data_IF_583016833173
#
_entry.id   IF_583016833173
#
_cell.length_a   1.000
_cell.length_b   1.000
_cell.length_c   1.000
_cell.angle_alpha   90.00
_cell.angle_beta   90.00
_cell.angle_gamma   90.00
#
_symmetry.space_group_name_H-M   'P 1'
#
loop_
_entity.id
_entity.type
_entity.pdbx_description
1 polymer ?
#
# COMPACT_ATOMS: atom_id res chain seq x y z
N UNK A 1 23.76 36.49 -2.18
CA UNK A 1 22.03 36.35 -2.48
C UNK A 1 21.98 34.64 -2.77
N UNK A 2 21.39 33.78 -1.47
CA UNK A 2 21.39 32.82 -1.83
C UNK A 2 19.70 32.14 -2.43
N UNK A 3 20.55 31.83 -4.01
CA UNK A 3 19.54 31.37 -4.71
C UNK A 3 18.87 29.65 -3.96
N UNK A 4 17.75 30.16 -2.92
CA UNK A 4 16.97 28.81 -2.35
C UNK A 4 16.32 27.91 -3.67
N UNK A 5 17.17 27.47 -4.08
CA UNK A 5 16.50 25.87 -5.00
C UNK A 5 15.54 25.84 -4.19
N UNK A 6 14.53 26.06 -4.79
CA UNK A 6 13.18 25.36 -4.70
C UNK A 6 12.92 24.08 -5.31
N UNK A 7 12.80 23.29 -4.25
CA UNK A 7 12.62 22.07 -4.21
C UNK A 7 11.52 21.75 -5.18
N UNK A 8 11.22 21.07 -6.09
CA UNK A 8 10.49 21.44 -7.11
C UNK A 8 9.29 20.76 -5.89
N UNK A 9 8.12 20.90 -5.27
CA UNK A 9 6.92 20.05 -5.23
C UNK A 9 7.02 18.59 -5.59
N UNK A 10 7.19 17.82 -5.09
CA UNK A 10 6.74 16.34 -5.66
C UNK A 10 5.40 16.12 -5.68
N UNK A 11 4.70 15.72 -6.75
CA UNK A 11 3.52 15.34 -6.19
C UNK A 11 3.28 13.82 -6.51
N UNK A 12 2.02 13.28 -5.65
CA UNK A 12 1.70 12.22 -5.15
C UNK A 12 1.36 11.28 -6.34
N UNK A 13 1.73 9.93 -6.77
CA UNK A 13 0.88 9.13 -8.17
C UNK A 13 0.36 7.88 -7.36
N UNK A 14 -0.89 8.57 -7.01
CA UNK A 14 -1.88 7.71 -6.35
C UNK A 14 -2.27 6.21 -6.67
N UNK A 15 -1.69 6.20 -8.02
CA UNK A 15 -1.62 4.44 -8.23
C UNK A 15 -0.78 3.45 -8.19
N UNK A 16 0.68 4.27 -7.70
CA UNK A 16 2.14 3.99 -7.97
C UNK A 16 2.82 3.35 -6.65
N UNK A 17 2.92 2.21 -6.37
CA UNK A 17 3.11 1.06 -5.44
C UNK A 17 4.73 0.45 -5.76
N UNK A 18 5.71 0.45 -4.75
CA UNK A 18 6.46 0.44 -4.97
C UNK A 18 6.70 -1.45 -4.02
N UNK A 19 7.12 -2.43 -4.91
CA UNK A 19 7.20 -3.80 -4.90
C UNK A 19 9.07 -3.69 -4.11
N UNK A 20 9.35 -3.49 -2.99
CA UNK A 20 10.52 -3.55 -2.73
C UNK A 20 11.73 -4.58 -2.75
N UNK A 21 12.37 -4.16 -3.14
CA UNK A 21 13.42 -5.79 -3.27
C UNK A 21 14.56 -5.37 -2.38
N UNK A 22 15.38 -7.01 -1.68
CA UNK A 22 16.01 -6.77 -0.67
C UNK A 22 17.13 -6.28 -0.33
N UNK A 23 17.53 -5.88 -2.23
CA UNK A 23 18.68 -5.03 -2.15
C UNK A 23 18.62 -3.99 -1.86
N UNK A 24 17.87 -2.93 -1.37
CA UNK A 24 17.80 -1.73 -1.21
C UNK A 24 17.49 -1.52 0.82
N UNK A 25 18.84 -0.79 0.82
CA UNK A 25 19.51 -0.53 2.31
C UNK A 25 18.44 0.17 2.96
N UNK A 26 18.01 1.61 2.32
CA UNK A 26 17.07 1.90 2.58
C UNK A 26 16.01 2.27 1.80
N UNK A 27 14.67 1.58 1.77
CA UNK A 27 13.71 1.44 0.82
C UNK A 27 12.84 2.91 1.09
N UNK A 28 12.57 3.45 2.16
CA UNK A 28 11.36 4.60 1.72
C UNK A 28 12.05 5.78 1.49
N UNK A 29 13.19 6.62 1.73
CA UNK A 29 13.68 7.57 1.11
C UNK A 29 13.37 7.31 -0.78
N UNK A 30 13.70 6.76 -1.27
CA UNK A 30 13.95 6.63 -2.68
C UNK A 30 11.89 6.10 -3.05
N UNK A 31 10.89 5.72 -2.61
CA UNK A 31 9.69 5.25 -2.82
C UNK A 31 8.95 7.20 -2.63
N UNK A 32 9.20 7.57 -1.33
CA UNK A 32 8.95 8.96 -1.11
C UNK A 32 9.37 9.96 -2.22
N UNK A 33 10.57 10.35 -2.54
CA UNK A 33 11.40 10.52 -3.77
C UNK A 33 10.57 10.38 -5.11
N UNK A 34 10.18 9.64 -5.28
CA UNK A 34 9.54 9.01 -6.38
C UNK A 34 8.11 9.13 -6.74
N UNK A 35 7.29 9.72 -5.52
CA UNK A 35 6.04 10.23 -5.10
C UNK A 35 5.03 8.80 -5.02
N UNK A 36 5.34 7.63 -5.40
CA UNK A 36 4.71 6.64 -4.87
C UNK A 36 4.12 6.36 -3.82
N UNK A 37 3.04 6.21 -3.72
CA UNK A 37 1.87 6.39 -2.82
C UNK A 37 1.75 4.90 -1.56
N UNK A 38 2.45 4.01 -2.61
CA UNK A 38 2.39 2.66 -1.69
C UNK A 38 3.96 1.83 -1.94
N UNK A 39 4.23 1.08 -0.66
CA UNK A 39 4.67 0.15 -0.65
C UNK A 39 5.02 -1.06 -0.33
N UNK A 40 5.55 -2.06 -0.25
CA UNK A 40 5.33 -3.39 0.12
C UNK A 40 6.49 -3.86 0.78
N UNK A 41 6.94 -4.27 1.82
CA UNK A 41 8.40 -4.77 2.55
C UNK A 41 7.75 -6.10 2.90
N UNK A 42 8.94 -7.00 2.46
CA UNK A 42 9.02 -8.18 3.39
C UNK A 42 9.45 -8.30 4.23
N UNK A 43 9.40 -9.11 5.40
CA UNK A 43 8.93 -8.89 6.78
C UNK A 43 9.31 -10.71 7.25
N UNK A 44 11.19 -11.11 7.43
CA UNK A 44 10.68 -11.84 8.49
C UNK A 44 10.82 -11.80 10.20
N UNK A 45 10.15 -12.67 10.81
CA UNK A 45 9.81 -12.88 11.86
C UNK A 45 10.68 -13.21 12.53
N UNK A 46 11.39 -12.48 13.86
CA UNK A 46 12.96 -12.89 14.68
C UNK A 46 12.05 -13.30 16.07
N UNK A 47 13.33 -14.66 16.87
CA UNK A 47 12.86 -15.31 17.94
C UNK A 47 12.50 -14.87 18.99
N UNK A 48 12.29 -12.99 18.49
CA UNK A 48 11.61 -12.86 19.86
C UNK A 48 9.79 -11.86 19.50
N UNK A 49 10.08 -12.00 17.96
CA UNK A 49 8.41 -11.38 17.63
C UNK A 49 8.79 -10.03 16.83
N UNK A 50 10.14 -9.75 16.46
CA UNK A 50 11.07 -8.68 15.44
C UNK A 50 10.68 -8.97 14.46
N UNK A 51 10.46 -7.61 13.70
CA UNK A 51 10.03 -7.84 12.25
C UNK A 51 11.07 -7.28 11.60
N UNK A 52 12.25 -8.31 10.98
CA UNK A 52 13.52 -7.73 10.02
C UNK A 52 12.85 -7.83 8.93
N UNK A 53 13.78 -6.44 7.64
CA UNK A 53 13.57 -6.25 6.14
C UNK A 53 13.94 -7.59 5.84
N UNK A 54 13.50 -7.96 4.51
CA UNK A 54 14.22 -9.37 3.76
C UNK A 54 13.60 -10.72 4.01
N UNK A 55 13.51 -11.57 3.26
CA UNK A 55 13.49 -12.85 3.50
C UNK A 55 14.52 -14.01 4.16
N UNK A 56 16.03 -12.95 4.25
CA UNK A 56 17.18 -13.66 4.91
C UNK A 56 16.83 -13.32 6.36
N UNK A 57 18.08 -14.17 7.04
CA UNK A 57 18.84 -14.48 8.41
C UNK A 57 18.95 -12.47 8.69
N UNK A 58 18.21 -12.46 10.09
CA UNK A 58 17.90 -11.22 11.01
C UNK A 58 19.31 -10.46 11.14
N UNK A 59 18.68 -9.06 9.98
CA UNK A 59 20.19 -8.19 10.11
C UNK A 59 19.82 -7.39 11.50
N UNK A 60 20.89 -6.90 12.16
CA UNK A 60 21.12 -6.24 12.87
C UNK A 60 20.69 -4.81 12.70
N UNK A 61 19.72 -3.78 13.50
CA UNK A 61 19.26 -2.79 12.92
C UNK A 61 18.45 -3.01 11.78
N UNK A 62 18.15 -3.53 10.98
CA UNK A 62 17.72 -3.56 9.40
C UNK A 62 16.31 -4.33 9.71
N UNK A 63 15.13 -3.24 10.71
CA UNK A 63 14.09 -3.82 11.16
C UNK A 63 12.98 -3.02 10.29
N UNK A 64 11.59 -3.07 10.54
CA UNK A 64 10.72 -2.46 9.84
C UNK A 64 10.30 -1.39 10.68
N UNK A 65 10.36 -1.36 12.30
CA UNK A 65 10.16 -0.38 12.86
C UNK A 65 11.32 0.67 12.62
N UNK A 66 12.72 0.79 12.64
CA UNK A 66 13.86 1.51 12.44
C UNK A 66 13.66 2.19 10.93
N UNK A 67 13.83 1.16 9.99
CA UNK A 67 13.74 1.46 8.34
C UNK A 67 12.33 2.24 7.62
N UNK A 68 11.30 1.52 8.07
CA UNK A 68 10.09 2.22 7.44
C UNK A 68 9.33 3.16 8.36
N UNK A 69 8.85 2.29 9.98
CA UNK A 69 7.38 2.91 9.91
C UNK A 69 8.04 4.40 11.24
N UNK A 70 9.29 4.43 12.03
CA UNK A 70 9.90 6.03 12.29
C UNK A 70 9.99 6.49 11.44
N UNK A 71 10.65 5.84 10.20
CA UNK A 71 11.05 7.90 9.49
C UNK A 71 9.76 8.00 8.83
N UNK A 72 8.57 6.61 8.41
CA UNK A 72 7.53 7.62 7.74
C UNK A 72 6.65 8.02 8.51
N UNK A 73 6.35 8.17 10.14
CA UNK A 73 5.39 8.73 10.80
C UNK A 73 6.04 10.01 11.18
N UNK A 74 7.76 10.23 11.08
CA UNK A 74 8.03 11.17 11.91
C UNK A 74 8.10 12.12 10.80
N UNK A 75 8.40 12.08 9.69
CA UNK A 75 7.94 12.64 8.54
C UNK A 75 6.43 13.07 8.31
N UNK A 76 5.48 12.57 8.41
CA UNK A 76 3.79 13.06 8.66
C UNK A 76 3.95 13.64 9.99
N UNK A 77 4.68 13.52 10.94
CA UNK A 77 4.33 14.45 12.02
C UNK A 77 4.46 15.85 11.69
N UNK A 78 6.23 15.91 10.97
CA UNK A 78 6.22 17.00 10.83
C UNK A 78 5.64 17.67 9.65
N UNK A 79 5.26 17.50 8.98
CA UNK A 79 4.40 17.81 7.93
C UNK A 79 2.68 18.12 8.00
N UNK A 80 2.55 18.13 9.44
CA UNK A 80 1.29 18.46 10.11
C UNK A 80 0.01 17.18 9.32
N UNK A 81 0.28 15.84 9.36
CA UNK A 81 -0.44 14.59 9.28
C UNK A 81 -0.19 14.11 7.65
N UNK A 82 0.47 14.50 7.09
CA UNK A 82 0.31 14.62 5.23
C UNK A 82 1.96 13.74 4.93
N UNK A 83 2.04 13.31 4.52
CA UNK A 83 3.35 13.02 3.49
C UNK A 83 3.52 13.43 2.27
N UNK A 84 3.00 14.31 1.46
CA UNK A 84 3.15 14.94 0.41
C UNK A 84 1.68 16.31 0.69
N UNK A 85 1.90 17.54 -0.12
CA UNK A 85 0.82 18.14 0.06
C UNK A 85 -0.22 18.17 -0.77
N UNK A 86 0.06 17.37 -1.70
CA UNK A 86 -1.42 17.09 -2.27
C UNK A 86 -1.44 16.01 -2.00
N UNK A 87 -1.79 15.02 -0.78
CA UNK A 87 -1.62 14.09 -0.72
C UNK A 87 -3.25 13.61 -0.57
N UNK A 88 -4.55 13.20 -1.60
CA UNK A 88 -5.57 12.68 -1.51
C UNK A 88 -6.08 11.81 -0.67
N UNK A 89 -5.13 10.34 -0.92
CA UNK A 89 -4.96 8.97 0.03
C UNK A 89 -4.56 8.33 0.70
N UNK A 90 -4.39 7.80 1.51
CA UNK A 90 -4.00 6.81 2.66
C UNK A 90 -2.70 6.59 1.78
N UNK A 91 -1.18 6.98 2.31
CA UNK A 91 -0.15 5.88 2.00
C UNK A 91 -0.46 4.70 2.24
N UNK A 92 -0.13 3.66 1.06
CA UNK A 92 -0.32 1.82 1.14
C UNK A 92 0.92 1.25 1.82
N UNK A 93 0.84 0.77 3.18
CA UNK A 93 1.94 -0.02 3.41
C UNK A 93 1.92 -1.16 3.17
N UNK A 94 2.08 -2.15 2.77
CA UNK A 94 2.08 -3.67 2.65
C UNK A 94 2.93 -4.06 3.27
N UNK A 95 2.85 -5.35 4.38
CA UNK A 95 4.06 -5.64 5.51
C UNK A 95 3.86 -7.19 5.32
N UNK A 96 4.38 -7.80 4.45
CA UNK A 96 4.65 -9.21 3.90
C UNK A 96 5.38 -9.89 4.50
N UNK A 97 4.61 -10.47 5.80
CA UNK A 97 5.34 -11.66 6.51
C UNK A 97 5.96 -13.04 5.05
N UNK A 98 7.59 -13.39 5.34
CA UNK A 98 7.97 -14.10 4.33
C UNK A 98 9.08 -14.79 5.36
N UNK A 99 10.04 -15.74 4.48
CA UNK A 99 10.72 -16.61 5.56
C UNK A 99 10.31 -17.99 5.70
N UNK A 100 11.27 -18.80 6.37
CA UNK A 100 11.63 -20.38 6.26
C UNK A 100 10.08 -20.39 7.10
N UNK A 101 10.23 -20.06 8.23
CA UNK A 101 9.34 -20.66 9.40
C UNK A 101 7.81 -20.26 9.64
N UNK A 102 6.97 -21.37 9.14
CA UNK A 102 5.72 -20.95 9.65
C UNK A 102 5.44 -21.86 10.67
N UNK A 103 5.80 -21.58 11.40
CA UNK A 103 5.51 -21.72 13.00
C UNK A 103 4.48 -20.99 13.36
N UNK A 104 3.26 -21.64 13.28
CA UNK A 104 2.13 -20.08 13.71
C UNK A 104 2.58 -19.51 15.29
N UNK A 105 2.77 -20.16 15.85
CA UNK A 105 3.39 -19.10 17.31
C UNK A 105 4.20 -18.25 17.39
N UNK A 106 5.15 -18.20 16.27
CA UNK A 106 6.06 -17.29 16.17
C UNK A 106 5.43 -16.43 14.84
N UNK A 107 4.72 -16.33 14.16
CA UNK A 107 4.10 -16.06 13.53
C UNK A 107 3.10 -14.67 14.12
N UNK A 108 1.93 -15.45 14.75
CA UNK A 108 1.52 -14.58 16.20
C UNK A 108 2.11 -13.50 16.58
N UNK A 109 3.14 -14.00 17.67
CA UNK A 109 3.73 -13.04 18.26
C UNK A 109 4.66 -11.93 17.29
N UNK A 110 4.98 -12.14 15.84
CA UNK A 110 5.24 -11.14 14.87
C UNK A 110 4.46 -10.39 14.50
N UNK A 111 3.30 -11.01 14.23
CA UNK A 111 1.86 -10.06 13.89
C UNK A 111 1.86 -9.29 15.59
N UNK A 112 1.52 -9.64 16.71
CA UNK A 112 1.54 -8.64 18.00
C UNK A 112 2.36 -7.66 18.34
N UNK A 113 3.61 -7.62 17.64
CA UNK A 113 4.90 -6.88 17.73
C UNK A 113 4.44 -5.54 16.50
N UNK A 114 3.95 -6.45 15.32
CA UNK A 114 3.36 -5.50 14.73
C UNK A 114 2.25 -4.32 15.16
N UNK A 115 1.38 -4.70 15.80
CA UNK A 115 0.08 -4.35 15.87
C UNK A 115 0.51 -3.33 17.41
N UNK A 116 1.24 -3.46 18.01
CA UNK A 116 2.02 -2.57 19.12
C UNK A 116 2.96 -1.69 19.01
N UNK A 117 3.52 -1.68 17.46
CA UNK A 117 4.45 -1.13 17.00
C UNK A 117 3.50 0.21 16.11
N UNK A 118 1.74 -0.59 15.49
CA UNK A 118 1.04 0.68 14.96
C UNK A 118 0.85 1.28 15.85
N UNK A 119 0.05 0.93 17.27
CA UNK A 119 -0.54 1.67 17.94
C UNK A 119 0.27 2.62 18.47
N UNK A 120 1.77 2.73 19.02
CA UNK A 120 2.54 3.97 18.84
C UNK A 120 2.52 5.05 18.08
N UNK A 121 1.60 4.82 16.63
CA UNK A 121 0.96 5.79 15.72
C UNK A 121 -0.46 5.99 15.16
N UNK A 122 -0.82 5.22 16.45
CA UNK A 122 -2.48 5.07 15.81
C UNK A 122 -3.20 6.85 15.36
N UNK A 123 -2.58 8.04 15.81
CA UNK A 123 -3.41 8.81 15.26
C UNK A 123 -3.29 9.53 13.80
N UNK A 124 -2.12 8.57 13.39
CA UNK A 124 -1.68 9.13 11.45
C UNK A 124 -2.48 7.75 11.01
N UNK A 125 -2.50 6.42 11.08
CA UNK A 125 -3.17 5.25 11.22
C UNK A 125 -4.55 4.92 10.29
N UNK A 126 -4.87 4.54 9.01
CA UNK A 126 -6.45 4.47 8.71
C UNK A 126 -6.49 3.11 9.94
N UNK A 127 -7.83 3.43 10.17
CA UNK A 127 -8.45 2.65 11.53
C UNK A 127 -9.69 2.30 11.57
N UNK A 128 -10.00 0.78 12.00
CA UNK A 128 -11.83 0.23 11.74
C UNK A 128 -12.16 0.14 13.48
N UNK A 129 -13.13 0.89 13.79
CA UNK A 129 -13.16 0.71 15.35
C UNK A 129 -14.97 0.22 15.12
N UNK A 130 -14.94 -0.47 16.19
CA UNK A 130 -16.61 -0.92 16.05
C UNK A 130 -17.61 -1.15 14.29
N UNK A 131 -16.52 -1.59 13.60
CA UNK A 131 -16.67 -1.87 11.91
C UNK A 131 -16.74 -0.50 11.29
N UNK A 132 -16.51 0.28 12.03
CA UNK A 132 -16.44 1.95 11.27
C UNK A 132 -15.10 1.96 10.65
N UNK A 133 -14.63 2.48 9.25
CA UNK A 133 -13.38 2.42 8.61
C UNK A 133 -12.91 3.78 8.71
N UNK A 134 -12.22 4.44 9.30
CA UNK A 134 -11.88 5.77 9.47
C UNK A 134 -10.52 6.44 8.99
N UNK A 135 -10.15 6.86 7.61
CA UNK A 135 -9.02 6.91 7.02
C UNK A 135 -7.94 7.63 7.87
N UNK A 136 -6.80 7.32 7.44
CA UNK A 136 -5.57 7.84 8.32
C UNK A 136 -4.32 8.58 7.17
N UNK A 137 -3.11 9.29 7.50
CA UNK A 137 -2.26 9.42 6.33
C UNK A 137 -1.70 7.83 6.05
N UNK A 138 -1.61 6.85 6.73
CA UNK A 138 -1.53 5.41 6.43
C UNK A 138 -2.09 4.39 6.44
N UNK A 139 -2.24 3.58 5.27
CA UNK A 139 -3.04 2.25 5.86
C UNK A 139 -2.12 0.91 5.24
N UNK A 140 -2.10 0.18 6.54
CA UNK A 140 -1.42 -1.17 6.65
C UNK A 140 -2.09 -1.88 6.75
N UNK A 141 -1.54 -3.08 5.70
CA UNK A 141 -2.23 -4.48 5.25
C UNK A 141 -1.07 -5.23 5.50
N UNK A 142 -1.52 -6.10 5.81
CA UNK A 142 -0.64 -7.60 6.34
C UNK A 142 -0.96 -8.60 5.22
N UNK A 143 0.04 -9.36 4.27
CA UNK A 143 0.41 -9.90 3.53
C UNK A 143 1.32 -11.17 4.04
N UNK A 144 1.24 -11.97 3.03
CA UNK A 144 2.14 -13.15 3.24
C UNK A 144 1.86 -14.59 3.93
N UNK A 145 2.84 -15.00 4.17
CA UNK A 145 2.56 -16.65 5.01
C UNK A 145 1.81 -16.48 6.07
N UNK A 146 1.41 -15.40 6.69
CA UNK A 146 0.50 -15.00 8.05
C UNK A 146 -0.61 -14.91 7.97
N UNK A 147 -1.74 -15.87 8.00
CA UNK A 147 -3.50 -15.29 8.56
C UNK A 147 -3.46 -15.06 9.36
N UNK A 148 -3.76 -13.77 9.42
CA UNK A 148 -4.22 -12.25 10.28
C UNK A 148 -5.88 -12.45 10.01
N UNK A 149 -6.94 -13.02 9.49
CA UNK A 149 -7.76 -12.59 9.37
C UNK A 149 -8.75 -12.79 10.72
N UNK A 150 -8.76 -13.87 11.39
CA UNK A 150 -9.15 -14.48 12.76
C UNK A 150 -9.09 -13.62 13.62
N UNK A 151 -7.56 -12.71 13.85
CA UNK A 151 -6.68 -12.36 14.97
C UNK A 151 -7.62 -10.46 14.70
N UNK A 152 -7.84 -10.26 13.45
CA UNK A 152 -7.77 -8.68 13.13
C UNK A 152 -9.26 -8.86 13.12
N UNK A 153 -10.44 -9.95 12.65
CA UNK A 153 -11.69 -9.77 13.20
C UNK A 153 -12.21 -10.15 14.33
N UNK A 154 -11.14 -10.82 15.51
CA UNK A 154 -11.47 -10.25 16.62
C UNK A 154 -10.86 -9.17 17.61
N UNK A 155 -10.75 -8.14 16.86
CA UNK A 155 -9.89 -7.19 17.39
C UNK A 155 -11.29 -6.06 16.91
N UNK A 156 -11.91 -5.48 18.42
CA UNK A 156 -12.63 -4.14 18.26
C UNK A 156 -12.04 -2.69 17.64
N UNK A 157 -10.84 -2.29 17.82
CA UNK A 157 -10.13 -1.50 17.54
C UNK A 157 -8.72 -2.13 16.79
N UNK A 158 -8.83 -2.06 15.06
CA UNK A 158 -7.96 -2.57 14.81
C UNK A 158 -7.16 -1.33 13.47
N UNK A 159 -5.69 -1.46 13.58
CA UNK A 159 -4.95 -0.42 12.53
C UNK A 159 -3.83 -0.87 11.40
N UNK A 160 -4.37 -2.43 11.02
CA UNK A 160 -3.89 -3.16 9.90
C UNK A 160 -5.23 -3.89 8.96
N UNK A 161 -5.26 -4.16 7.87
CA UNK A 161 -6.13 -5.14 7.46
C UNK A 161 -5.46 -5.93 6.87
N UNK A 162 -6.04 -7.19 6.34
CA UNK A 162 -5.93 -8.26 5.75
C UNK A 162 -6.23 -7.72 4.10
N UNK A 163 -5.65 -8.41 3.35
CA UNK A 163 -5.72 -8.70 1.95
C UNK A 163 -6.94 -9.20 1.34
N UNK A 164 -7.76 -8.89 0.65
CA UNK A 164 -8.66 -9.67 -0.16
C UNK A 164 -8.19 -10.04 -1.81
N UNK A 165 -8.85 -10.98 -1.75
CA UNK A 165 -8.72 -11.65 -3.38
C UNK A 165 -9.95 -11.56 -3.80
N UNK A 166 -9.97 -11.30 -5.23
CA UNK A 166 -11.62 -11.12 -6.30
C UNK A 166 -12.49 -12.09 -5.43
N UNK A 167 -11.91 -13.36 -4.94
CA UNK A 167 -12.73 -14.75 -4.69
C UNK A 167 -13.46 -13.72 -3.49
N UNK A 168 -13.10 -13.05 -2.32
CA UNK A 168 -14.32 -12.37 -1.51
C UNK A 168 -15.21 -11.41 -1.79
N UNK A 169 -15.21 -11.18 -3.23
CA UNK A 169 -15.96 -10.33 -3.77
C UNK A 169 -17.46 -11.09 -3.35
N UNK A 170 -18.42 -10.07 -2.60
CA UNK A 170 -19.62 -10.45 -1.94
C UNK A 170 -19.59 -11.18 -0.89
N UNK A 171 -18.56 -11.66 -0.20
CA UNK A 171 -18.49 -12.66 0.63
C UNK A 171 -18.55 -11.93 2.02
N UNK A 172 -19.56 -12.65 2.82
CA UNK A 172 -19.47 -12.52 4.30
C UNK A 172 -18.38 -12.82 5.06
N UNK A 173 -17.56 -13.12 4.46
CA UNK A 173 -16.10 -14.00 5.44
C UNK A 173 -14.81 -12.77 5.10
N UNK A 174 -15.08 -11.90 4.32
CA UNK A 174 -14.01 -10.80 4.15
C UNK A 174 -14.59 -9.47 3.98
N UNK A 175 -15.58 -8.96 5.39
CA UNK A 175 -16.21 -7.49 5.37
C UNK A 175 -14.92 -6.73 4.47
N UNK A 176 -15.55 -5.35 4.20
CA UNK A 176 -14.98 -4.37 3.96
C UNK A 176 -14.30 -3.54 4.99
N UNK A 177 -14.16 -3.45 6.32
CA UNK A 177 -14.03 -3.26 7.14
C UNK A 177 -12.53 -4.00 7.81
N UNK A 178 -12.43 -5.23 7.43
CA UNK A 178 -11.18 -5.98 7.49
C UNK A 178 -10.09 -6.48 6.26
N UNK A 179 -11.21 -6.40 5.55
CA UNK A 179 -10.13 -6.19 4.33
C UNK A 179 -10.74 -5.45 2.73
N UNK A 180 -10.43 -3.75 3.29
CA UNK A 180 -10.96 -2.83 2.15
C UNK A 180 -10.41 -2.96 0.91
N UNK A 181 -9.22 -3.37 0.64
CA UNK A 181 -8.30 -3.48 -0.64
C UNK A 181 -8.17 -5.20 -0.92
N UNK A 182 -8.57 -5.50 -2.08
CA UNK A 182 -8.13 -6.47 -3.05
C UNK A 182 -6.89 -6.40 -3.64
N UNK A 183 -6.17 -7.14 -3.58
CA UNK A 183 -5.13 -7.61 -3.83
C UNK A 183 -4.16 -8.87 -4.19
N UNK A 184 -3.99 -9.09 -5.46
CA UNK A 184 -3.77 -10.08 -6.41
C UNK A 184 -2.34 -10.15 -7.23
N UNK A 185 -1.60 -11.03 -7.00
CA UNK A 185 -0.57 -11.15 -8.23
C UNK A 185 -1.10 -11.44 -9.82
N UNK A 186 -0.62 -10.61 -10.87
CA UNK A 186 -1.27 -10.81 -11.69
C UNK A 186 -1.61 -12.03 -12.34
N UNK A 187 -0.25 -12.94 -12.54
CA UNK A 187 -0.17 -14.59 -12.50
C UNK A 187 -1.30 -15.03 -11.91
N UNK A 188 -1.90 -15.00 -11.15
CA UNK A 188 -3.04 -15.50 -10.45
C UNK A 188 -4.88 -15.66 -11.81
N UNK A 189 -4.40 -14.96 -11.82
CA UNK A 189 -5.73 -15.30 -13.32
C UNK A 189 -5.36 -14.58 -14.37
N UNK A 190 -4.21 -13.91 -15.09
CA UNK A 190 -3.77 -13.40 -16.28
C UNK A 190 -2.29 -14.17 -16.51
N UNK A 191 -2.86 -13.94 -18.41
CA UNK A 191 -1.22 -15.04 -18.53
C UNK A 191 -0.52 -13.67 -19.79
N UNK A 192 -1.44 -12.74 -19.59
CA UNK A 192 -0.89 -11.54 -21.21
C UNK A 192 0.54 -11.20 -20.35
N UNK A 193 1.16 -10.75 -21.33
CA UNK A 193 2.59 -10.58 -20.90
C UNK A 193 3.28 -8.89 -21.54
N UNK A 194 1.92 -8.42 -22.35
CA UNK A 194 2.51 -7.20 -22.59
C UNK A 194 2.88 -7.19 -23.79
N UNK A 195 3.39 -7.86 -24.51
CA UNK A 195 4.31 -8.10 -26.14
C UNK A 195 3.52 -8.12 -26.99
N UNK A 196 1.94 -8.73 -27.73
CA UNK A 196 1.47 -9.04 -27.96
C UNK A 196 -0.19 -7.64 -28.00
N UNK A 197 -0.82 -7.44 -28.17
CA UNK A 197 -2.42 -6.89 -27.88
C UNK A 197 -2.93 -8.02 -27.14
N UNK A 198 -3.72 -7.44 -25.75
CA UNK A 198 -4.47 -8.51 -25.21
C UNK A 198 -5.58 -8.73 -25.49
N UNK A 199 -5.87 -9.94 -25.40
CA UNK A 199 -6.96 -10.71 -26.03
C UNK A 199 -8.37 -10.00 -25.36
N UNK A 200 -9.14 -9.72 -26.40
CA UNK A 200 -10.17 -9.20 -25.78
C UNK A 200 -11.36 -10.11 -24.75
N UNK A 201 -11.55 -11.49 -24.25
CA UNK A 201 -11.92 -11.85 -23.27
C UNK A 201 -11.23 -11.63 -22.07
N UNK A 202 -9.68 -11.93 -22.25
CA UNK A 202 -8.52 -11.64 -21.07
C UNK A 202 -8.56 -10.04 -20.42
N UNK A 203 -8.83 -8.78 -21.40
CA UNK A 203 -9.34 -7.65 -21.03
C UNK A 203 -11.13 -7.54 -20.51
N UNK A 204 -11.61 -7.94 -20.80
CA UNK A 204 -13.00 -7.78 -20.39
C UNK A 204 -13.50 -8.40 -19.48
N UNK A 205 -12.17 -9.59 -18.62
CA UNK A 205 -12.04 -10.11 -17.29
C UNK A 205 -11.97 -9.04 -16.43
N UNK A 206 -10.60 -8.45 -16.56
CA UNK A 206 -9.80 -7.77 -15.71
C UNK A 206 -11.03 -6.31 -15.63
N UNK A 207 -11.65 -5.97 -16.71
CA UNK A 207 -12.76 -4.29 -16.40
C UNK A 207 -13.16 -5.17 -15.87
N UNK A 208 -14.34 -6.08 -16.13
CA UNK A 208 -15.30 -7.05 -15.18
C UNK A 208 -15.02 -7.27 -13.75
N UNK A 209 -13.93 -7.85 -12.85
CA UNK A 209 -13.45 -7.99 -11.82
C UNK A 209 -13.24 -6.79 -11.53
N UNK A 210 -12.12 -5.56 -11.72
CA UNK A 210 -11.95 -4.31 -10.74
C UNK A 210 -13.55 -3.52 -11.08
N UNK A 211 -14.51 -3.54 -11.89
CA UNK A 211 -16.06 -2.97 -11.96
C UNK A 211 -16.78 -3.66 -10.35
N UNK A 212 -16.69 -5.19 -10.58
CA UNK A 212 -17.10 -6.09 -9.39
C UNK A 212 -16.17 -5.05 -8.08
N UNK A 213 -14.95 -5.37 -7.80
CA UNK A 213 -15.15 -4.81 -6.38
C UNK A 213 -14.61 -3.62 -5.81
N UNK A 214 -15.50 -2.36 -7.20
CA UNK A 214 -15.87 -1.04 -6.83
C UNK A 214 -17.04 -1.15 -6.45
N UNK A 215 -17.86 -1.98 -6.81
CA UNK A 215 -19.42 -2.04 -6.86
C UNK A 215 -19.58 -2.22 -4.97
N UNK A 216 -18.73 -3.69 -4.86
CA UNK A 216 -18.09 -3.85 -3.18
C UNK A 216 -17.25 -2.78 -2.45
N UNK A 217 -17.10 -1.74 -3.32
CA UNK A 217 -16.84 -0.46 -1.95
C UNK A 217 -15.11 -0.45 -2.37
N UNK A 218 -14.59 -1.44 -2.42
CA UNK A 218 -12.89 -1.55 -2.37
C UNK A 218 -12.37 -1.09 -3.38
N UNK A 219 -10.98 -1.07 -3.33
CA UNK A 219 -10.09 -0.46 -4.31
C UNK A 219 -9.11 -1.71 -4.70
N UNK A 220 -8.62 -2.14 -5.76
CA UNK A 220 -7.90 -2.70 -6.67
C UNK A 220 -6.00 -2.52 -6.82
N UNK A 221 -5.54 -3.35 -6.23
CA UNK A 221 -4.12 -3.79 -6.10
C UNK A 221 -3.40 -4.76 -7.35
N UNK A 222 -2.78 -4.35 -8.08
CA UNK A 222 -2.48 -5.50 -8.77
C UNK A 222 -0.61 -5.65 -8.70
N UNK A 223 -0.49 -6.75 -8.48
CA UNK A 223 1.03 -7.03 -8.23
C UNK A 223 1.63 -8.57 -9.14
N UNK A 224 2.91 -8.50 -8.88
CA UNK A 224 3.80 -9.68 -9.48
C UNK A 224 3.45 -9.71 -11.17
N UNK A 225 3.34 -8.51 -11.52
CA UNK A 225 3.60 -8.20 -13.55
C UNK A 225 4.83 -9.00 -13.55
N UNK A 226 4.58 -9.49 -15.25
CA UNK A 226 5.64 -10.08 -15.66
C UNK A 226 6.62 -9.23 -15.97
N UNK A 227 7.87 -10.03 -15.57
CA UNK A 227 9.46 -9.37 -16.63
C UNK A 227 9.19 -9.33 -17.93
N UNK A 228 10.26 -8.00 -18.63
CA UNK A 228 9.74 -8.14 -20.17
C UNK A 228 10.78 -6.22 -19.93
N UNK A 229 10.77 -6.35 -21.47
CA UNK A 229 11.15 -5.22 -22.39
C UNK A 229 10.33 -4.17 -21.56
N UNK A 230 11.14 -2.95 -21.32
CA UNK A 230 10.17 -1.86 -20.85
C UNK A 230 8.55 -1.61 -22.03
N UNK A 231 8.79 -1.47 -23.19
CA UNK A 231 7.57 -1.77 -24.55
C UNK A 231 6.26 -2.76 -23.41
N UNK A 232 6.65 -3.34 -23.06
CA UNK A 232 5.63 -4.33 -22.54
C UNK A 232 5.02 -4.57 -21.30
N UNK A 233 6.56 -3.67 -20.16
CA UNK A 233 5.63 -3.25 -18.88
C UNK A 233 4.78 -1.95 -19.25
N UNK A 234 5.23 -1.38 -20.25
CA UNK A 234 4.11 0.22 -20.67
C UNK A 234 3.03 -0.31 -20.71
N UNK A 235 2.51 -1.30 -21.62
CA UNK A 235 1.66 -1.76 -21.89
C UNK A 235 0.88 -2.26 -21.16
N UNK A 236 1.46 -3.19 -20.23
CA UNK A 236 0.52 -3.72 -18.94
C UNK A 236 0.31 -3.05 -18.01
N UNK A 237 0.84 -1.64 -18.06
CA UNK A 237 0.45 -0.84 -17.36
C UNK A 237 -0.53 0.12 -17.69
N UNK A 238 -0.66 0.55 -18.74
CA UNK A 238 -1.69 1.16 -19.49
C UNK A 238 -2.77 0.82 -19.49
N UNK A 239 -3.50 -0.64 -19.55
CA UNK A 239 -4.08 -1.57 -19.66
C UNK A 239 -4.86 -1.37 -18.01
N UNK A 240 -4.13 -1.80 -17.13
CA UNK A 240 -4.21 -1.52 -16.05
C UNK A 240 -5.01 -0.51 -15.24
N UNK A 241 -4.36 0.58 -15.99
CA UNK A 241 -4.81 1.75 -15.77
C UNK A 241 -5.94 2.34 -16.10
N UNK A 242 -6.01 1.28 -17.81
CA UNK A 242 -7.50 1.91 -18.55
C UNK A 242 -8.59 0.85 -18.08
N UNK A 243 -8.17 0.18 -17.25
CA UNK A 243 -9.32 -1.27 -16.36
C UNK A 243 -9.41 0.00 -15.08
N UNK A 244 -8.98 0.85 -14.62
CA UNK A 244 -9.33 1.34 -13.55
C UNK A 244 -8.90 0.90 -12.14
N UNK A 245 -7.69 -0.02 -12.45
CA UNK A 245 -6.67 -0.57 -11.03
C UNK A 245 -6.23 0.51 -10.07
N UNK A 246 -7.04 0.84 -8.98
CA UNK A 246 -6.54 1.39 -8.32
C UNK A 246 -5.27 1.83 -7.85
N UNK A 247 -4.04 0.96 -7.60
CA UNK A 247 -3.07 0.49 -7.38
C UNK A 247 -2.00 -0.49 -8.34
N UNK A 248 -1.15 0.08 -8.85
CA UNK A 248 -0.25 -0.91 -9.90
C UNK A 248 1.29 -0.90 -9.06
N UNK A 249 1.45 -2.06 -8.49
CA UNK A 249 3.08 -2.53 -7.85
C UNK A 249 3.81 -3.42 -8.50
N UNK A 250 4.86 -2.91 -8.86
CA UNK A 250 6.22 -3.23 -9.58
C UNK A 250 7.31 -2.80 -8.69
N UNK A 251 8.53 -3.86 -9.44
CA UNK A 251 9.91 -3.44 -8.61
C UNK A 251 10.56 -2.60 -9.74
N UNK A 252 10.16 -2.04 -11.36
CA UNK A 252 10.48 -1.11 -11.86
C UNK A 252 9.90 0.38 -11.36
N UNK A 253 10.28 0.58 -10.46
CA UNK A 253 9.83 1.82 -9.57
C UNK A 253 9.96 3.35 -10.12
N UNK A 254 11.13 3.59 -11.07
CA UNK A 254 11.09 4.48 -12.03
C UNK A 254 10.37 4.57 -12.88
N UNK A 255 10.58 3.40 -13.83
CA UNK A 255 10.03 2.98 -14.97
C UNK A 255 8.11 3.09 -14.49
N UNK A 256 7.75 2.76 -13.55
CA UNK A 256 6.54 2.80 -13.45
C UNK A 256 6.32 4.47 -13.02
N UNK A 257 6.68 4.94 -12.05
CA UNK A 257 6.74 6.77 -11.71
C UNK A 257 6.80 7.51 -13.00
N UNK A 258 7.92 6.99 -13.78
CA UNK A 258 7.84 8.30 -15.00
C UNK A 258 6.65 7.93 -15.98
N UNK A 259 5.87 6.78 -15.86
CA UNK A 259 4.88 6.55 -16.73
C UNK A 259 3.42 6.72 -16.03
N UNK A 260 3.20 6.51 -14.83
CA UNK A 260 1.69 7.11 -13.69
C UNK A 260 1.87 8.94 -14.09
N UNK A 261 3.25 9.73 -14.19
CA UNK A 261 3.25 10.90 -14.70
C UNK A 261 3.05 11.75 -15.78
N UNK A 262 3.28 11.14 -16.72
CA UNK A 262 2.70 10.67 -18.30
C UNK A 262 1.09 10.58 -18.38
N UNK A 263 0.13 9.41 -17.75
CA UNK A 263 -0.89 9.22 -17.93
C UNK A 263 -1.23 8.79 -16.16
N UNK A 264 -1.63 10.20 -15.74
CA UNK A 264 -2.38 10.06 -14.45
C UNK A 264 -3.53 9.32 -14.65
N UNK A 265 -3.48 8.53 -13.43
CA UNK A 265 -4.64 7.89 -13.29
C UNK A 265 -5.98 8.90 -13.16
N UNK A 266 -7.27 8.30 -13.95
CA UNK A 266 -8.48 8.94 -14.45
C UNK A 266 -9.11 9.09 -13.16
N UNK A 267 -9.09 8.32 -12.22
CA UNK A 267 -10.03 8.15 -10.96
C UNK A 267 -9.65 8.57 -9.81
N UNK A 268 -10.35 9.61 -9.50
CA UNK A 268 -10.53 9.84 -7.92
C UNK A 268 -10.13 8.88 -6.64
N UNK A 269 -9.44 8.33 -5.56
CA UNK A 269 -9.01 7.64 -4.57
C UNK A 269 -10.12 7.22 -3.83
N UNK A 270 -10.64 6.11 -3.79
CA UNK A 270 -11.91 5.57 -2.93
C UNK A 270 -12.13 5.77 -1.33
N UNK A 271 -10.72 5.83 -0.84
CA UNK A 271 -10.29 6.34 0.64
C UNK A 271 -9.45 7.77 0.16
N UNK A 272 -10.43 8.43 0.62
CA UNK A 272 -10.41 9.58 0.84
C UNK A 272 -9.83 10.41 2.48
N UNK A 273 -8.76 10.94 2.19
CA UNK A 273 -8.24 11.95 3.65
C UNK A 273 -9.22 12.87 3.89
N UNK A 274 -9.95 13.05 5.43
CA UNK A 274 -10.92 14.28 5.54
C UNK A 274 -10.11 15.44 5.14
N UNK A 275 -11.20 16.44 4.61
CA UNK A 275 -10.75 17.73 4.01
C UNK A 275 -10.28 18.62 5.88
N UNK A 276 -9.23 18.67 6.35
CA UNK A 276 -8.80 19.44 7.21
C UNK A 276 -9.66 21.00 6.98
N UNK A 277 -10.69 21.08 7.18
CA UNK A 277 -11.09 22.83 7.36
C UNK A 277 -10.18 23.23 7.85
N UNK A 278 -9.30 24.66 7.09
CA UNK A 278 -8.41 25.08 7.59
C UNK A 278 -9.44 26.15 8.79
N UNK A 279 -9.00 26.40 10.44
CA UNK A 279 -9.24 27.06 11.37
C UNK A 279 -9.68 28.36 10.67
N UNK A 280 -10.62 28.98 10.29
CA UNK A 280 -10.96 30.63 9.72
C UNK A 280 -11.12 31.06 11.57
N UNK A 281 -10.09 32.00 11.61
CA UNK A 281 -10.04 32.84 12.63
C UNK A 281 -11.18 33.35 13.00
N UNK A 282 -11.81 33.02 13.81
CA UNK A 282 -12.93 34.31 14.15
C UNK A 282 -12.42 35.83 14.65
N UNK A 283 -13.23 36.36 13.95
CA UNK A 283 -12.69 37.82 14.04
C UNK A 283 -13.05 38.27 15.97
N UNK A 284 -11.81 39.02 16.11
CA UNK A 284 -12.08 39.46 17.45
C UNK A 284 -13.29 40.83 17.60
N UNK A 285 -14.16 40.55 18.56
CA UNK A 285 -14.75 41.58 18.38
C UNK A 285 -14.35 43.02 19.35
N UNK A 286 -14.10 44.03 18.64
CA UNK A 286 -13.64 45.38 19.27
C UNK A 286 -14.51 46.11 20.34
#
# INVERSE_FOLDING_TARGET
MSMALARRRRHSLSSGHALVLDRFTDPLPVVLRLGLTGMTVRVAPGPHGELFLGPGDPQPGRTLRRLVLAPLFARARAAAGRLWSDQQAPFQLVVEFAGPSRDTSSLLRAYRMLDQQLRDHAPLLTRSSDGKLTPGVVTVTVAGIVDVRDLLAAQKVRYAFAEGSFDDLGSSSAPLELAPVISEPWAQRFGWDGHEPIAAEERHLLHALVRAAHEDGRTVRISGLPDGPRKARVAIWTELSAAGVDVIADTDLQGLARHLRRHPASRPPQLELPVIAGRHGTPHPA
#
